data_IF_892857860317
#
_entry.id   IF_892857860317
#
_cell.length_a   1.000
_cell.length_b   1.000
_cell.length_c   1.000
_cell.angle_alpha   90.00
_cell.angle_beta   90.00
_cell.angle_gamma   90.00
#
_symmetry.space_group_name_H-M   'P 1'
#
loop_
_entity.id
_entity.type
_entity.pdbx_description
1 polymer ?
#
# COMPACT_ATOMS: atom_id res chain seq x y z
N UNK A 1 -31.72 0.51 -2.66
CA UNK A 1 -31.36 -0.25 -3.50
C UNK A 1 -29.80 -0.66 -4.32
N UNK A 2 -28.95 -1.49 -4.00
CA UNK A 2 -27.57 -1.20 -4.45
C UNK A 2 -27.48 -2.21 -5.56
N UNK A 3 -27.15 -1.59 -7.08
CA UNK A 3 -28.07 -2.75 -7.95
C UNK A 3 -26.38 -2.73 -8.67
N UNK A 4 -26.28 -3.68 -8.52
CA UNK A 4 -25.09 -4.73 -9.05
C UNK A 4 -24.90 -4.49 -10.30
N UNK A 5 -23.82 -3.90 -11.09
CA UNK A 5 -24.28 -3.41 -12.57
C UNK A 5 -23.24 -5.03 -13.36
N UNK A 6 -22.98 -5.91 -12.67
CA UNK A 6 -22.25 -7.10 -12.96
C UNK A 6 -21.03 -7.24 -14.25
N UNK A 7 -20.78 -5.55 -14.37
CA UNK A 7 -19.67 -4.86 -15.17
C UNK A 7 -17.82 -5.81 -14.72
N UNK A 8 -17.87 -6.72 -13.92
CA UNK A 8 -16.47 -7.26 -13.59
C UNK A 8 -15.75 -7.49 -14.28
N UNK A 9 -16.14 -7.92 -15.68
CA UNK A 9 -15.30 -8.33 -16.51
C UNK A 9 -15.47 -7.51 -18.09
N UNK A 10 -14.42 -6.69 -18.69
CA UNK A 10 -14.38 -6.35 -19.86
C UNK A 10 -14.94 -7.25 -20.79
N UNK A 11 -15.77 -7.07 -20.82
CA UNK A 11 -16.46 -7.73 -22.61
C UNK A 11 -15.68 -7.23 -23.29
N UNK A 12 -15.21 -8.24 -24.58
CA UNK A 12 -14.56 -7.96 -25.92
C UNK A 12 -15.05 -7.45 -26.42
N UNK A 13 -14.44 -5.89 -26.95
CA UNK A 13 -15.10 -4.56 -27.58
C UNK A 13 -15.03 -5.52 -28.64
N UNK A 14 -16.14 -5.77 -29.55
CA UNK A 14 -15.83 -6.11 -30.78
C UNK A 14 -15.69 -4.92 -31.98
N UNK A 15 -15.73 -4.21 -32.85
CA UNK A 15 -15.79 -3.27 -33.87
C UNK A 15 -16.38 -3.88 -35.09
N UNK A 16 -17.74 -3.66 -34.97
CA UNK A 16 -18.76 -3.86 -35.85
C UNK A 16 -18.86 -3.39 -37.02
N UNK A 17 -17.47 -2.75 -37.34
CA UNK A 17 -17.31 -1.76 -38.55
C UNK A 17 -16.44 -2.66 -39.48
N UNK A 18 -17.23 -2.82 -40.78
CA UNK A 18 -17.15 -3.44 -42.11
C UNK A 18 -17.52 -3.18 -43.04
N UNK A 19 -18.91 -2.49 -42.95
CA UNK A 19 -20.01 -2.89 -44.02
C UNK A 19 -20.18 -1.82 -45.29
N UNK A 20 -19.42 -0.72 -44.47
CA UNK A 20 -19.76 0.57 -45.19
C UNK A 20 -18.65 -0.09 -46.46
N UNK A 21 -19.29 0.86 -47.90
CA UNK A 21 -18.96 0.69 -48.81
C UNK A 21 -17.24 1.55 -49.02
N UNK A 22 -16.78 2.28 -48.07
CA UNK A 22 -16.02 3.38 -47.80
C UNK A 22 -15.13 2.26 -46.99
N UNK A 23 -15.22 1.51 -46.31
CA UNK A 23 -13.64 0.51 -45.51
C UNK A 23 -13.49 -0.62 -46.97
N UNK A 24 -14.34 -0.51 -48.30
CA UNK A 24 -13.44 -1.88 -49.33
C UNK A 24 -11.77 -0.71 -49.82
N UNK A 25 -12.00 0.16 -49.94
CA UNK A 25 -11.05 0.82 -50.55
C UNK A 25 -9.92 0.50 -49.93
N UNK A 26 -9.24 0.23 -49.23
CA UNK A 26 -8.17 -0.29 -49.48
C UNK A 26 -7.86 -1.13 -47.74
N UNK A 27 -7.50 -2.76 -48.27
CA UNK A 27 -6.80 -3.43 -47.16
C UNK A 27 -5.94 -2.69 -46.41
N UNK A 28 -5.29 -1.81 -47.43
CA UNK A 28 -3.65 -1.55 -46.02
C UNK A 28 -4.30 0.02 -45.32
N UNK A 29 -5.93 0.22 -45.60
CA UNK A 29 -6.23 1.02 -44.43
C UNK A 29 -6.87 0.55 -43.27
N UNK A 30 -7.49 -0.27 -43.54
CA UNK A 30 -8.14 -1.38 -42.47
C UNK A 30 -7.23 -1.33 -41.43
N UNK A 31 -6.38 -2.32 -41.95
CA UNK A 31 -4.76 -2.66 -41.23
C UNK A 31 -4.22 -1.86 -40.44
N UNK A 32 -4.22 -0.48 -40.87
CA UNK A 32 -3.67 0.42 -40.10
C UNK A 32 -4.38 0.89 -39.37
N UNK A 33 -5.69 1.25 -39.25
CA UNK A 33 -6.62 1.55 -38.02
C UNK A 33 -6.67 0.75 -37.67
N UNK A 34 -6.71 -0.41 -37.51
CA UNK A 34 -7.13 -1.44 -36.69
C UNK A 34 -5.46 -1.57 -35.97
N UNK A 35 -4.66 -1.46 -36.37
CA UNK A 35 -3.28 -1.88 -35.61
C UNK A 35 -3.15 -0.56 -34.88
N UNK A 36 -3.51 1.06 -35.30
CA UNK A 36 -3.77 2.19 -34.25
C UNK A 36 -4.51 2.12 -32.96
N UNK A 37 -6.32 1.45 -33.53
CA UNK A 37 -6.99 1.06 -32.17
C UNK A 37 -5.76 0.11 -31.21
N UNK A 38 -5.36 -0.78 -31.73
CA UNK A 38 -4.54 -1.80 -30.74
C UNK A 38 -3.68 -0.86 -29.79
N UNK A 39 -2.77 0.22 -30.58
CA UNK A 39 -2.00 0.43 -29.98
C UNK A 39 -2.42 1.94 -29.11
N UNK A 40 -3.29 2.29 -28.94
CA UNK A 40 -3.94 3.07 -28.42
C UNK A 40 -4.42 2.69 -27.04
N UNK A 41 -5.45 1.12 -27.03
CA UNK A 41 -5.14 0.18 -26.02
C UNK A 41 -4.42 -0.32 -25.21
N UNK A 42 -3.34 -0.53 -25.80
CA UNK A 42 -2.03 -1.00 -25.31
C UNK A 42 -1.38 0.63 -24.36
N UNK A 43 -1.71 1.79 -25.00
CA UNK A 43 -1.18 2.89 -24.41
C UNK A 43 -1.99 2.95 -22.91
N UNK A 44 -3.61 3.12 -23.10
CA UNK A 44 -4.26 2.90 -21.85
C UNK A 44 -4.27 1.76 -21.10
N UNK A 45 -4.06 0.49 -21.20
CA UNK A 45 -3.44 0.18 -20.44
C UNK A 45 -2.32 0.02 -19.72
N UNK A 46 -1.06 0.39 -20.39
CA UNK A 46 -0.28 1.09 -19.66
C UNK A 46 -0.09 2.00 -18.53
N UNK A 47 -0.96 3.08 -19.07
CA UNK A 47 -1.28 4.40 -18.14
C UNK A 47 -1.72 3.86 -16.84
N UNK A 48 -2.81 2.73 -16.85
CA UNK A 48 -3.77 2.64 -15.54
C UNK A 48 -3.03 1.63 -15.08
N UNK A 49 -2.40 0.54 -16.14
CA UNK A 49 -1.42 -0.32 -15.36
C UNK A 49 -0.31 0.47 -14.02
N UNK A 50 0.33 1.71 -14.83
CA UNK A 50 1.12 2.69 -14.00
C UNK A 50 0.31 3.35 -12.83
N UNK A 51 -0.83 3.74 -13.56
CA UNK A 51 -1.41 4.58 -11.93
C UNK A 51 -1.35 3.38 -11.27
N UNK A 52 -2.16 2.59 -10.69
CA UNK A 52 -2.63 1.43 -10.30
C UNK A 52 -1.13 1.47 -9.26
N UNK A 53 -0.43 1.05 -9.57
CA UNK A 53 1.43 0.69 -8.82
C UNK A 53 1.34 1.70 -8.18
N UNK A 54 1.11 3.11 -8.66
CA UNK A 54 1.84 4.54 -7.88
C UNK A 54 1.11 4.69 -6.97
N UNK A 55 -0.75 4.64 -6.87
CA UNK A 55 -1.65 4.60 -6.60
C UNK A 55 -1.53 3.31 -5.29
N UNK A 56 -1.35 2.19 -5.32
CA UNK A 56 -1.11 0.72 -4.16
C UNK A 56 0.39 1.60 -3.40
N UNK A 57 1.61 1.75 -3.97
CA UNK A 57 2.59 2.50 -3.04
C UNK A 57 1.98 3.45 -2.01
N UNK A 58 1.44 4.59 -2.32
CA UNK A 58 1.03 5.54 -1.59
C UNK A 58 0.27 4.91 -0.54
N UNK A 59 -1.21 4.79 -1.27
CA UNK A 59 -2.13 3.68 -0.07
C UNK A 59 -1.36 3.24 1.02
N UNK A 60 0.16 1.89 0.88
CA UNK A 60 0.43 1.72 1.87
C UNK A 60 1.60 2.47 2.71
N UNK A 61 1.50 3.61 2.02
CA UNK A 61 2.76 4.39 2.84
C UNK A 61 1.97 4.39 3.59
N UNK A 62 0.77 5.76 2.93
CA UNK A 62 -0.28 6.48 4.20
C UNK A 62 -0.70 5.81 5.40
N UNK A 63 -1.06 3.75 5.07
CA UNK A 63 -1.41 3.09 6.18
C UNK A 63 -0.51 2.91 6.86
N UNK A 64 0.59 2.86 6.74
CA UNK A 64 1.96 2.20 7.65
C UNK A 64 2.34 3.47 8.66
N UNK A 65 2.20 4.82 8.06
CA UNK A 65 2.49 5.86 8.81
C UNK A 65 1.28 6.34 10.08
N UNK A 66 -0.20 5.82 9.60
CA UNK A 66 -1.17 6.04 10.44
C UNK A 66 -0.89 4.85 11.53
N UNK A 67 -0.42 3.68 11.02
CA UNK A 67 -0.10 2.78 12.02
C UNK A 67 0.69 2.66 12.75
N UNK A 68 1.87 3.29 12.49
CA UNK A 68 2.96 3.96 13.24
C UNK A 68 2.16 4.33 14.36
N UNK A 69 1.52 5.77 13.51
CA UNK A 69 1.05 6.76 14.90
C UNK A 69 0.44 6.33 15.71
N UNK A 70 -0.55 5.12 15.32
CA UNK A 70 -1.80 4.39 16.62
C UNK A 70 -0.68 2.93 17.46
N UNK A 71 0.29 2.72 16.82
CA UNK A 71 0.84 2.30 17.88
C UNK A 71 2.01 3.15 19.18
N UNK A 72 2.68 4.24 18.42
CA UNK A 72 3.04 5.50 19.50
C UNK A 72 1.84 6.00 20.35
N UNK A 73 1.15 6.04 20.32
CA UNK A 73 -0.62 6.10 21.19
C UNK A 73 -0.50 5.24 22.46
N UNK A 74 -0.66 4.19 21.98
CA UNK A 74 -0.89 2.79 22.39
C UNK A 74 0.57 2.60 23.27
N UNK A 75 1.66 2.75 22.61
CA UNK A 75 3.11 2.98 23.78
C UNK A 75 2.50 3.45 24.94
N UNK A 76 2.05 5.25 24.73
CA UNK A 76 2.21 5.65 25.78
C UNK A 76 0.75 5.46 26.89
N UNK A 77 -0.16 5.09 26.23
CA UNK A 77 -1.16 4.32 27.19
C UNK A 77 -0.54 3.32 27.99
N UNK A 78 0.21 2.18 26.97
CA UNK A 78 0.94 1.38 28.12
C UNK A 78 1.94 1.42 28.84
N UNK A 79 2.75 2.56 28.84
CA UNK A 79 3.40 3.24 29.87
C UNK A 79 3.70 2.61 31.08
N UNK A 80 2.28 3.28 31.38
CA UNK A 80 2.20 2.55 33.22
C UNK A 80 1.74 1.15 33.82
N UNK A 81 2.02 0.68 32.43
CA UNK A 81 1.51 -1.05 32.87
C UNK A 81 2.70 -1.83 33.15
N UNK A 82 4.13 -1.18 32.97
CA UNK A 82 5.27 -1.51 32.94
C UNK A 82 5.78 -2.81 32.56
N UNK A 83 5.02 -3.51 31.38
CA UNK A 83 5.32 -4.86 30.76
C UNK A 83 6.27 -4.32 29.46
N UNK A 84 7.59 -4.33 29.89
CA UNK A 84 8.88 -3.76 29.16
C UNK A 84 8.74 -4.88 28.38
N UNK A 85 8.34 -5.85 27.99
CA UNK A 85 8.36 -6.73 26.82
C UNK A 85 7.13 -6.34 25.87
N UNK A 86 6.43 -6.22 26.33
CA UNK A 86 5.50 -5.41 25.47
C UNK A 86 5.70 -4.10 24.62
N UNK A 87 6.49 -3.60 25.58
CA UNK A 87 6.77 -1.48 25.06
C UNK A 87 8.41 -2.29 24.21
N UNK A 88 9.39 -2.79 24.72
CA UNK A 88 9.93 -3.00 23.58
C UNK A 88 9.48 -3.38 22.08
N UNK A 89 8.56 -4.84 21.72
CA UNK A 89 8.27 -5.21 20.85
C UNK A 89 7.17 -3.95 20.28
N UNK A 90 6.83 -2.83 20.83
CA UNK A 90 5.73 -2.13 19.98
C UNK A 90 6.63 -0.80 19.66
N UNK A 91 8.04 -0.47 20.28
CA UNK A 91 9.07 0.68 20.01
C UNK A 91 9.52 0.27 18.95
N UNK A 92 10.16 -0.98 18.88
CA UNK A 92 10.65 -2.13 17.50
C UNK A 92 9.64 -1.63 16.41
N UNK A 93 8.44 -1.53 16.15
CA UNK A 93 7.67 -1.24 15.39
C UNK A 93 7.38 0.00 14.53
N UNK A 94 7.62 0.82 15.41
CA UNK A 94 7.00 2.15 14.93
C UNK A 94 8.56 3.02 14.90
N UNK A 95 9.70 2.85 15.63
CA UNK A 95 10.82 3.41 15.99
C UNK A 95 11.35 4.57 14.39
N UNK A 96 11.59 5.40 14.88
CA UNK A 96 12.00 6.61 14.06
C UNK A 96 12.94 7.42 15.16
N UNK A 97 14.22 7.18 14.38
CA UNK A 97 15.60 7.70 15.12
C UNK A 97 14.90 9.70 15.26
N UNK A 98 14.53 10.41 14.57
CA UNK A 98 14.34 11.27 14.41
C UNK A 98 12.82 12.02 15.35
N UNK A 99 11.99 10.78 15.67
CA UNK A 99 11.03 11.59 16.74
C UNK A 99 10.90 10.77 17.88
N UNK A 100 11.20 9.09 17.86
CA UNK A 100 10.87 8.47 18.82
C UNK A 100 12.57 8.22 19.80
N UNK A 101 13.24 8.69 19.85
CA UNK A 101 14.70 8.63 20.81
C UNK A 101 14.62 8.87 21.78
N UNK A 102 14.04 9.85 22.27
CA UNK A 102 13.43 9.83 23.70
C UNK A 102 12.67 8.71 24.28
N UNK A 103 11.41 7.93 23.76
CA UNK A 103 10.69 6.87 23.99
C UNK A 103 12.38 5.53 24.17
N UNK A 104 13.10 5.43 23.46
CA UNK A 104 13.93 4.59 23.36
C UNK A 104 14.89 4.97 24.72
N UNK A 105 15.28 6.01 24.67
CA UNK A 105 16.13 6.52 26.33
C UNK A 105 15.86 5.95 27.46
N UNK A 106 13.94 6.09 27.39
CA UNK A 106 13.21 6.43 28.72
C UNK A 106 12.90 4.92 28.57
N UNK A 107 12.70 4.01 27.27
CA UNK A 107 12.48 2.35 27.96
C UNK A 107 13.89 1.99 28.32
N UNK A 108 14.76 2.13 27.96
CA UNK A 108 16.64 1.65 28.55
C UNK A 108 16.68 2.02 29.94
N UNK A 109 16.04 3.57 30.39
CA UNK A 109 16.09 3.51 31.82
C UNK A 109 15.39 2.41 32.42
N UNK A 110 14.29 2.47 32.61
CA UNK A 110 13.32 1.23 32.76
C UNK A 110 14.20 0.05 33.08
N UNK A 111 14.44 -0.81 32.00
CA UNK A 111 15.20 -1.97 31.70
C UNK A 111 16.36 -1.77 33.01
N UNK A 112 17.03 -0.62 33.08
CA UNK A 112 18.27 -0.74 34.09
C UNK A 112 17.96 -0.66 35.06
N UNK A 113 16.78 -0.05 35.45
CA UNK A 113 16.59 0.52 36.95
C UNK A 113 15.47 -1.25 37.44
N UNK A 114 14.97 -2.03 36.38
CA UNK A 114 14.62 -3.61 36.88
C UNK A 114 15.69 -4.63 36.75
N UNK A 115 16.76 -4.18 36.10
CA UNK A 115 18.38 -4.92 36.12
C UNK A 115 18.60 -5.02 37.72
N UNK A 116 18.67 -4.33 38.60
CA UNK A 116 18.99 -5.24 40.06
C UNK A 116 18.27 -6.29 40.31
N UNK A 117 16.90 -6.89 39.94
CA UNK A 117 16.30 -8.09 40.16
C UNK A 117 16.95 -9.17 39.21
N UNK A 118 17.45 -8.78 38.18
CA UNK A 118 17.92 -9.90 37.70
C UNK A 118 18.86 -10.67 37.73
N UNK A 119 19.94 -9.65 38.69
CA UNK A 119 21.07 -10.52 39.48
C UNK A 119 20.32 -11.62 40.70
N UNK A 120 19.33 -11.31 41.17
CA UNK A 120 18.93 -12.91 42.07
C UNK A 120 18.01 -13.63 40.81
N UNK A 121 18.31 -13.79 39.56
CA UNK A 121 17.36 -15.18 38.66
C UNK A 121 18.64 -15.67 38.22
N UNK A 122 19.79 -15.53 38.25
CA UNK A 122 20.61 -16.35 38.15
C UNK A 122 21.26 -17.17 39.21
N UNK A 123 21.21 -18.78 38.81
CA UNK A 123 21.45 -19.36 40.14
C UNK A 123 23.03 -19.05 40.22
#
# INVERSE_FOLDING_TARGET
MYSFEGNFRSSPEVSLGGRSSVDRLSKSNLLQKAHYERQKRENNRQRIKGAIILQSYIRSYLVRQKMKQQFRILFCNKKDSLNLVDLTTLLSFFYDVTKDSEYLNWLLQQILKNIADWSNLCP
#
